data_IF_736608498476
#
_entry.id   IF_736608498476
#
_cell.length_a   1.000
_cell.length_b   1.000
_cell.length_c   1.000
_cell.angle_alpha   90.00
_cell.angle_beta   90.00
_cell.angle_gamma   90.00
#
_symmetry.space_group_name_H-M   'P 1'
#
loop_
_entity.id
_entity.type
_entity.pdbx_description
1 polymer ?
#
# COMPACT_ATOMS: atom_id res chain seq x y z
N UNK A 1 -1.67 11.00 17.56
CA UNK A 1 -1.07 12.18 18.56
C UNK A 1 -0.39 12.01 19.02
N UNK A 2 1.21 12.56 18.06
CA UNK A 2 1.97 12.11 18.93
C UNK A 2 2.25 12.72 20.49
N UNK A 3 3.49 11.63 20.76
CA UNK A 3 3.44 11.88 22.12
C UNK A 3 5.08 12.82 22.41
N UNK A 4 4.60 14.18 22.72
CA UNK A 4 5.39 15.49 22.88
C UNK A 4 6.52 15.30 24.27
N UNK A 5 7.76 15.65 24.16
CA UNK A 5 8.99 16.19 25.01
C UNK A 5 7.98 17.18 25.68
N UNK A 6 8.57 17.56 27.16
CA UNK A 6 8.11 18.32 27.94
C UNK A 6 8.43 19.58 27.67
N UNK A 7 9.38 19.83 26.44
CA UNK A 7 9.37 21.06 25.69
C UNK A 7 8.45 21.39 24.40
N UNK A 8 7.25 20.30 24.18
CA UNK A 8 6.71 20.28 23.19
C UNK A 8 7.19 19.86 21.80
N UNK A 9 8.15 19.55 21.72
CA UNK A 9 8.50 18.72 20.71
C UNK A 9 8.72 17.21 20.21
N UNK A 10 7.81 16.88 18.85
CA UNK A 10 7.23 15.72 18.88
C UNK A 10 8.18 14.71 18.84
N UNK A 11 7.73 13.32 19.80
CA UNK A 11 8.93 12.05 20.24
C UNK A 11 8.07 11.35 18.73
N UNK A 12 8.90 10.56 18.37
CA UNK A 12 8.38 9.59 17.43
C UNK A 12 9.44 9.03 16.39
N UNK A 13 9.62 7.59 15.55
CA UNK A 13 10.75 6.83 15.04
C UNK A 13 10.78 7.78 13.30
N UNK A 14 11.47 8.23 13.15
CA UNK A 14 12.25 8.84 12.09
C UNK A 14 11.08 8.02 10.76
N UNK A 15 10.80 7.01 10.92
CA UNK A 15 9.78 6.60 9.21
C UNK A 15 8.24 7.42 9.76
N UNK A 16 8.10 7.77 10.97
CA UNK A 16 6.82 8.92 11.36
C UNK A 16 7.18 10.91 11.37
N UNK A 17 8.81 10.86 10.43
CA UNK A 17 9.14 12.25 10.50
C UNK A 17 8.58 12.97 9.78
N UNK A 18 7.54 11.92 8.26
CA UNK A 18 6.65 12.52 7.31
C UNK A 18 5.56 13.15 7.64
N UNK A 19 5.06 12.17 8.95
CA UNK A 19 3.51 12.72 9.90
C UNK A 19 3.81 13.67 11.11
N UNK A 20 5.21 14.05 11.55
CA UNK A 20 5.51 15.05 12.26
C UNK A 20 5.90 16.74 11.54
N UNK A 21 6.26 16.38 10.10
CA UNK A 21 6.35 17.60 9.54
C UNK A 21 5.18 17.89 8.62
N UNK A 22 3.70 16.89 8.53
CA UNK A 22 2.69 17.02 8.15
C UNK A 22 2.02 18.85 8.29
N UNK A 23 2.26 19.81 9.61
CA UNK A 23 2.11 21.13 9.47
C UNK A 23 2.52 21.75 8.14
N UNK A 24 3.61 21.29 7.63
CA UNK A 24 4.20 21.93 6.60
C UNK A 24 3.78 22.17 5.46
N UNK A 25 2.61 23.24 4.52
CA UNK A 25 1.72 23.12 3.86
C UNK A 25 2.11 22.65 2.15
N UNK A 26 3.50 22.99 2.23
CA UNK A 26 4.44 22.75 0.92
C UNK A 26 4.76 21.31 0.45
N UNK A 27 5.67 20.67 1.47
CA UNK A 27 5.91 19.86 1.98
C UNK A 27 5.19 18.37 1.65
N UNK A 28 3.73 18.53 2.41
CA UNK A 28 2.58 17.68 2.56
C UNK A 28 1.98 17.41 0.74
N UNK A 29 2.43 18.76 0.04
CA UNK A 29 1.83 18.54 -1.72
C UNK A 29 2.76 17.43 -2.21
N UNK A 30 3.96 17.53 -1.90
CA UNK A 30 5.03 16.91 -3.21
C UNK A 30 5.14 16.07 -2.59
N UNK A 31 4.95 15.18 -0.92
CA UNK A 31 5.01 13.78 -0.26
C UNK A 31 3.71 13.25 -1.30
N UNK A 32 2.61 13.95 -1.41
CA UNK A 32 1.39 13.72 -2.06
C UNK A 32 1.44 13.33 -3.38
N UNK A 33 2.38 13.69 -3.95
CA UNK A 33 2.74 13.45 -5.51
C UNK A 33 3.38 12.43 -5.85
N UNK A 34 4.63 11.76 -4.80
CA UNK A 34 5.01 10.98 -4.69
C UNK A 34 4.17 9.37 -4.30
N UNK A 35 3.19 9.49 -3.93
CA UNK A 35 2.45 8.33 -2.98
C UNK A 35 1.38 8.18 -3.68
N UNK A 36 0.91 6.94 -3.44
CA UNK A 36 -0.41 6.36 -4.58
C UNK A 36 -1.71 6.84 -3.39
N UNK A 37 -1.43 7.50 -2.11
CA UNK A 37 -2.77 7.80 -1.60
C UNK A 37 -1.98 9.23 -0.83
N UNK A 38 -3.04 10.26 -0.88
CA UNK A 38 -3.26 11.10 0.00
C UNK A 38 -2.66 11.16 1.27
N UNK A 39 -1.50 11.49 2.10
CA UNK A 39 -0.66 11.20 3.26
C UNK A 39 -1.73 11.30 3.93
N UNK A 40 -2.89 12.43 4.75
CA UNK A 40 -3.66 12.72 5.79
C UNK A 40 -4.76 11.96 6.01
N UNK A 41 -4.89 11.33 4.51
CA UNK A 41 -5.88 9.99 4.63
C UNK A 41 -5.14 8.66 5.28
N UNK A 42 -3.97 8.61 5.08
CA UNK A 42 -3.18 6.94 5.51
C UNK A 42 -3.21 7.46 6.95
N UNK A 43 -2.83 8.20 7.55
CA UNK A 43 -2.18 9.17 9.15
C UNK A 43 -3.60 9.24 10.01
N UNK A 44 -5.00 9.21 9.08
CA UNK A 44 -6.21 8.62 9.68
C UNK A 44 -6.81 7.39 10.54
N UNK A 45 -5.66 6.62 9.71
CA UNK A 45 -5.90 5.31 10.27
C UNK A 45 -4.87 4.66 11.21
N UNK A 46 -5.28 4.65 12.45
CA UNK A 46 -4.28 4.19 13.58
C UNK A 46 -3.37 3.01 13.01
N UNK A 47 -4.32 1.79 12.69
CA UNK A 47 -3.72 0.84 12.45
C UNK A 47 -3.37 -0.32 11.27
N UNK A 48 -1.69 -0.41 11.95
CA UNK A 48 -0.41 -0.71 10.98
C UNK A 48 -1.59 -1.64 9.99
N UNK A 49 -1.84 -2.37 10.34
CA UNK A 49 -2.21 -3.73 9.46
C UNK A 49 -3.29 -3.02 8.24
N UNK A 50 -4.27 -2.25 8.45
CA UNK A 50 -5.15 -1.88 8.17
C UNK A 50 -4.84 -0.91 6.78
N UNK A 51 -4.46 0.29 7.36
CA UNK A 51 -3.01 1.08 6.75
C UNK A 51 -2.60 0.91 5.84
N UNK A 52 -2.00 -0.17 5.53
CA UNK A 52 -0.76 -0.95 5.21
C UNK A 52 -2.10 -1.44 3.82
N UNK A 53 -2.90 -2.39 4.24
CA UNK A 53 -4.51 -2.76 3.48
C UNK A 53 -4.73 -1.85 2.35
N UNK A 54 -5.07 -0.70 3.08
CA UNK A 54 -5.66 0.37 2.01
C UNK A 54 -4.59 1.04 1.39
N UNK A 55 -3.36 1.01 1.23
CA UNK A 55 -2.17 1.60 0.99
C UNK A 55 -1.91 0.71 -0.69
N UNK A 56 -1.87 -0.48 -0.15
CA UNK A 56 -1.90 -2.03 -1.33
C UNK A 56 -3.34 -2.15 -2.07
N UNK A 57 -4.36 -1.61 -1.86
CA UNK A 57 -5.62 -1.60 -2.91
C UNK A 57 -5.45 -0.68 -2.95
N UNK A 58 -5.03 0.41 -3.22
CA UNK A 58 -4.74 1.79 -4.30
C UNK A 58 -3.71 1.27 -5.07
N UNK A 59 -2.30 1.02 -4.87
CA UNK A 59 -1.03 0.27 -5.54
C UNK A 59 -1.65 -0.45 -6.18
N UNK A 60 -2.79 -1.83 -5.97
CA UNK A 60 -3.25 -2.84 -7.07
C UNK A 60 -4.12 -1.90 -8.20
N UNK A 61 -4.87 -0.82 -7.62
CA UNK A 61 -5.36 -0.28 -8.61
C UNK A 61 -4.44 0.40 -9.52
N UNK A 62 -3.63 0.98 -9.56
CA UNK A 62 -2.57 1.42 -10.03
C UNK A 62 -1.67 0.29 -10.98
N UNK A 63 -2.23 0.69 -12.59
CA UNK A 63 -1.28 -0.55 -13.65
C UNK A 63 0.37 -0.59 -13.28
N UNK A 64 0.47 0.76 -13.56
CA UNK A 64 1.78 1.66 -13.60
C UNK A 64 2.64 2.13 -12.57
N UNK A 65 2.91 1.20 -11.63
CA UNK A 65 4.07 1.40 -10.36
C UNK A 65 5.31 1.20 -10.80
N UNK A 66 6.37 2.00 -10.56
CA UNK A 66 7.78 1.83 -11.45
C UNK A 66 8.60 1.30 -10.49
N UNK A 67 8.06 1.26 -9.09
CA UNK A 67 8.49 1.37 -7.79
C UNK A 67 7.97 0.87 -6.65
N UNK A 68 8.24 -0.68 -6.48
CA UNK A 68 8.05 -1.06 -4.77
C UNK A 68 9.16 -0.71 -3.81
N UNK A 69 8.67 0.29 -2.84
CA UNK A 69 9.88 0.73 -1.67
C UNK A 69 8.91 0.10 -0.34
N UNK A 70 9.90 -0.60 0.86
CA UNK A 70 9.62 -0.39 2.17
C UNK A 70 10.73 -0.67 2.84
N UNK A 71 10.70 0.11 3.84
CA UNK A 71 12.43 0.34 4.21
C UNK A 71 12.86 -1.11 5.37
N UNK A 72 11.97 -2.04 5.89
CA UNK A 72 12.75 -3.16 6.07
C UNK A 72 11.93 -4.44 5.65
N UNK A 73 13.06 -5.40 5.20
CA UNK A 73 12.17 -6.61 4.71
C UNK A 73 11.14 -7.57 5.27
N UNK A 74 11.34 -7.05 6.44
CA UNK A 74 9.75 -7.56 7.49
C UNK A 74 8.29 -7.17 6.66
N UNK A 75 8.64 -5.87 6.87
CA UNK A 75 7.70 -4.89 6.38
C UNK A 75 7.18 -5.19 5.03
N UNK A 76 8.08 -5.85 3.71
CA UNK A 76 7.97 -5.87 2.39
C UNK A 76 7.26 -7.11 2.27
N UNK A 77 8.03 -8.61 3.59
CA UNK A 77 7.30 -9.59 3.30
C UNK A 77 5.70 -9.56 4.11
N UNK A 78 5.41 -9.13 4.53
CA UNK A 78 4.35 -8.51 5.41
C UNK A 78 2.99 -8.06 4.56
N UNK A 79 3.80 -7.06 3.68
CA UNK A 79 2.94 -6.34 2.50
C UNK A 79 2.37 -7.31 1.67
N UNK A 80 3.56 -8.01 1.43
CA UNK A 80 2.83 -9.00 0.34
C UNK A 80 2.40 -10.48 0.93
N UNK A 81 2.52 -10.42 2.05
CA UNK A 81 1.66 -11.88 3.17
C UNK A 81 0.07 -11.46 3.39
N UNK A 82 -0.15 -9.88 3.04
CA UNK A 82 -1.51 -8.86 3.28
C UNK A 82 -2.17 -9.42 2.04
N UNK A 83 -1.27 -9.17 1.00
CA UNK A 83 -1.85 -9.58 -0.80
C UNK A 83 -2.10 -10.96 -0.30
N UNK A 84 -1.44 -11.96 -0.56
CA UNK A 84 -1.67 -13.16 -0.39
C UNK A 84 -3.15 -13.96 0.44
N UNK A 85 -3.05 -13.46 1.64
CA UNK A 85 -3.98 -13.38 2.69
C UNK A 85 -5.23 -12.98 2.49
N UNK A 86 -5.93 -11.35 1.42
CA UNK A 86 -6.42 -10.43 1.05
C UNK A 86 -7.07 -10.44 -0.04
N UNK A 87 -6.54 -10.92 -0.89
CA UNK A 87 -6.16 -10.47 -2.55
C UNK A 87 -8.00 -10.52 -3.06
N UNK A 88 -9.25 -11.55 -2.47
CA UNK A 88 -10.38 -11.47 -2.63
C UNK A 88 -10.98 -10.29 -2.38
N UNK A 89 -10.99 -9.89 -1.20
CA UNK A 89 -11.40 -8.97 -0.66
C UNK A 89 -11.12 -7.43 -1.10
N UNK A 90 -9.63 -7.53 -1.23
CA UNK A 90 -8.57 -6.28 -2.28
C UNK A 90 -9.89 -6.41 -3.60
N UNK A 91 -9.70 -7.73 -4.34
CA UNK A 91 -10.70 -7.58 -5.41
C UNK A 91 -11.82 -6.78 -5.58
N UNK A 92 -12.69 -7.39 -4.75
CA UNK A 92 -13.63 -6.73 -4.40
C UNK A 92 -13.55 -5.13 -4.26
N UNK A 93 -12.75 -4.51 -3.39
CA UNK A 93 -12.54 -3.66 -2.98
C UNK A 93 -12.37 -2.43 -4.11
N UNK A 94 -11.57 -3.39 -5.25
CA UNK A 94 -11.36 -2.45 -6.33
C UNK A 94 -12.40 -2.54 -7.32
N UNK A 95 -13.20 -3.67 -7.71
CA UNK A 95 -14.13 -3.81 -8.60
C UNK A 95 -15.47 -2.90 -8.24
N UNK A 96 -15.79 -3.08 -7.02
CA UNK A 96 -16.95 -2.11 -6.03
C UNK A 96 -16.41 -0.38 -5.95
N UNK A 97 -15.27 0.06 -6.05
CA UNK A 97 -14.75 1.03 -5.35
C UNK A 97 -14.83 1.53 -4.07
N UNK A 98 -15.16 0.86 -3.32
CA UNK A 98 -15.58 0.39 -1.98
C UNK A 98 -14.79 0.24 -1.30
N UNK A 99 -14.65 0.06 0.36
CA UNK A 99 -13.88 -0.39 1.30
C UNK A 99 -14.55 -1.34 2.10
N UNK A 100 -16.53 -1.44 1.94
CA UNK A 100 -17.46 -1.39 2.38
C UNK A 100 -17.22 -3.07 2.74
N UNK A 101 -16.42 -4.08 1.83
CA UNK A 101 -16.33 -5.28 1.74
C UNK A 101 -14.94 -6.00 2.31
N UNK A 102 -14.18 -4.91 2.73
CA UNK A 102 -12.58 -4.56 3.77
C UNK A 102 -13.54 -5.46 5.12
N UNK A 103 -12.98 -6.75 5.67
CA UNK A 103 -12.93 -7.08 7.08
C UNK A 103 -12.04 -6.02 7.91
N UNK A 104 -11.02 -5.63 8.07
CA UNK A 104 -9.94 -4.90 8.50
C UNK A 104 -10.25 -3.65 7.93
N UNK A 105 -10.87 -3.02 7.31
CA UNK A 105 -11.52 -1.07 7.31
C UNK A 105 -12.62 -1.08 8.28
N UNK A 106 -13.18 -2.31 8.02
CA UNK A 106 -14.90 -2.28 8.73
C UNK A 106 -14.31 -2.47 10.50
N UNK A 107 -13.57 -3.15 11.04
CA UNK A 107 -13.60 -3.56 12.01
C UNK A 107 -12.82 -2.04 12.58
N UNK A 108 -11.87 -1.79 11.91
CA UNK A 108 -10.99 -1.05 12.39
C UNK A 108 -10.78 1.01 12.19
N UNK A 109 -11.60 1.55 11.21
CA UNK A 109 -12.05 2.78 10.96
C UNK A 109 -13.41 2.54 11.01
N UNK A 110 -13.63 3.41 12.37
CA UNK A 110 -15.21 3.68 12.55
C UNK A 110 -15.54 4.81 12.39
N UNK A 111 -14.35 5.61 11.24
CA UNK A 111 -15.33 7.55 11.11
C UNK A 111 -15.60 6.97 9.51
N UNK A 112 -17.06 7.51 9.70
CA UNK A 112 -17.54 7.51 8.17
C UNK A 112 -17.41 7.98 7.25
N UNK A 113 -16.67 9.83 8.16
CA UNK A 113 -16.10 10.28 7.35
C UNK A 113 -15.17 10.45 6.33
N UNK A 114 -13.76 9.38 6.58
CA UNK A 114 -12.38 8.85 6.58
C UNK A 114 -13.21 7.66 5.69
N UNK A 115 -13.73 6.79 6.09
CA UNK A 115 -14.32 5.77 4.69
C UNK A 115 -14.69 6.78 3.98
N UNK A 116 -16.14 7.47 3.85
CA UNK A 116 -16.10 7.87 2.44
C UNK A 116 -15.18 8.40 1.72
N UNK A 117 -14.31 9.36 2.09
CA UNK A 117 -13.16 9.73 1.41
C UNK A 117 -12.00 8.62 0.66
N UNK A 118 -11.75 7.93 1.78
CA UNK A 118 -11.76 6.45 0.72
C UNK A 118 -12.05 6.08 0.34
N UNK A 119 -13.21 5.53 -0.20
CA UNK A 119 -14.10 5.39 -1.30
C UNK A 119 -14.22 6.32 -2.58
N UNK A 120 -14.42 7.37 -2.20
CA UNK A 120 -14.49 8.77 -3.01
C UNK A 120 -12.64 8.95 -3.76
N UNK A 121 -12.03 8.71 -2.98
CA UNK A 121 -10.41 8.91 -3.97
C UNK A 121 -9.96 7.14 -4.30
N UNK A 122 -10.79 6.66 -4.01
CA UNK A 122 -10.41 5.30 -4.81
C UNK A 122 -10.82 5.29 -6.31
N UNK A 123 -12.63 5.55 -6.20
CA UNK A 123 -13.31 5.82 -7.16
C UNK A 123 -12.47 7.13 -8.39
N UNK A 124 -12.15 7.95 -7.70
CA UNK A 124 -11.34 8.97 -8.73
C UNK A 124 -9.96 8.17 -8.76
N UNK A 125 -8.99 7.38 -8.44
CA UNK A 125 -8.11 7.03 -9.30
C UNK A 125 -8.14 5.71 -10.39
N UNK A 126 -9.16 5.07 -9.68
CA UNK A 126 -9.65 3.72 -11.02
C UNK A 126 -10.17 4.73 -12.06
N UNK A 127 -11.07 5.97 -11.74
CA UNK A 127 -11.55 6.91 -13.36
C UNK A 127 -10.68 7.30 -14.11
N UNK A 128 -9.09 7.97 -13.74
CA UNK A 128 -8.24 8.12 -14.53
C UNK A 128 -7.96 7.16 -15.54
N UNK A 129 -7.87 5.30 -14.80
CA UNK A 129 -7.74 4.71 -15.89
C UNK A 129 -8.64 3.77 -16.89
N UNK A 130 -10.19 4.35 -16.56
CA UNK A 130 -10.92 3.98 -17.30
C UNK A 130 -12.72 3.39 -16.58
N UNK A 131 -12.21 3.57 -15.16
CA UNK A 131 -13.41 3.84 -14.20
C UNK A 131 -14.23 2.38 -14.40
N UNK A 132 -15.21 1.52 -14.51
CA UNK A 132 -16.08 0.29 -14.13
C UNK A 132 -15.08 -0.47 -15.00
N UNK A 133 -15.09 -0.41 -15.96
CA UNK A 133 -14.22 -1.49 -17.40
C UNK A 133 -12.67 -2.18 -16.53
N UNK A 134 -12.12 -0.81 -16.35
CA UNK A 134 -10.89 -0.81 -16.20
C UNK A 134 -11.35 -1.73 -14.41
N UNK A 135 -11.56 -1.61 -13.50
CA UNK A 135 -11.87 -1.94 -12.29
C UNK A 135 -12.13 -3.34 -12.09
N UNK A 136 -13.21 -3.57 -13.14
CA UNK A 136 -13.36 -5.48 -13.02
C UNK A 136 -12.37 -6.21 -13.86
N UNK A 137 -11.66 -5.49 -15.31
CA UNK A 137 -10.78 -6.05 -15.35
C UNK A 137 -9.09 -5.92 -14.66
N UNK A 138 -8.99 -5.10 -13.92
CA UNK A 138 -8.19 -4.90 -12.91
C UNK A 138 -7.81 -5.70 -11.75
N UNK A 139 -9.20 -5.98 -11.26
CA UNK A 139 -9.56 -7.05 -9.97
C UNK A 139 -9.46 -8.60 -10.92
N UNK A 140 -9.92 -9.22 -12.33
CA UNK A 140 -9.84 -10.60 -12.18
C UNK A 140 -8.34 -10.62 -12.32
N UNK A 141 -7.75 -9.54 -13.15
CA UNK A 141 -6.08 -9.96 -13.16
C UNK A 141 -5.19 -9.78 -11.95
N UNK A 142 -5.83 -8.82 -10.77
CA UNK A 142 -4.71 -9.37 -9.52
C UNK A 142 -5.43 -11.21 -9.52
N UNK A 143 -6.92 -11.25 -9.12
CA UNK A 143 -7.23 -12.38 -8.78
C UNK A 143 -6.67 -13.51 -9.50
N UNK A 144 -6.22 -13.77 -10.65
CA UNK A 144 -5.59 -14.97 -11.63
C UNK A 144 -3.83 -15.12 -11.19
N UNK A 145 -3.58 -13.51 -10.59
CA UNK A 145 -2.02 -13.70 -10.72
C UNK A 145 -1.90 -14.10 -9.11
N UNK A 146 -2.89 -13.46 -7.95
CA UNK A 146 -2.59 -14.56 -6.79
C UNK A 146 -2.73 -15.64 -6.58
N UNK A 147 -3.76 -16.60 -7.27
CA UNK A 147 -3.60 -17.82 -7.75
C UNK A 147 -2.50 -18.31 -7.56
N UNK A 148 -1.56 -18.03 -8.52
CA UNK A 148 -0.17 -18.61 -8.61
C UNK A 148 0.71 -18.87 -7.52
N UNK A 149 0.35 -19.28 -6.78
CA UNK A 149 0.88 -19.25 -5.10
C UNK A 149 2.19 -19.45 -4.91
N UNK A 150 3.05 -20.46 -6.28
CA UNK A 150 4.33 -21.10 -6.41
C UNK A 150 4.90 -20.75 -7.43
N UNK A 151 4.15 -19.41 -8.10
CA UNK A 151 5.08 -18.67 -9.45
C UNK A 151 5.65 -17.48 -8.70
N UNK A 152 7.21 -17.40 -8.68
CA UNK A 152 8.25 -16.37 -8.46
C UNK A 152 7.74 -15.09 -9.25
N UNK A 153 8.13 -14.37 -8.31
CA UNK A 153 7.89 -12.58 -9.14
C UNK A 153 6.19 -11.99 -8.98
N UNK A 154 5.71 -12.17 -7.83
CA UNK A 154 4.45 -11.98 -7.73
C UNK A 154 4.26 -10.23 -8.01
N UNK A 155 5.04 -9.75 -7.54
CA UNK A 155 5.42 -8.16 -8.12
C UNK A 155 5.28 -7.85 -9.28
N UNK A 156 6.46 -8.55 -10.20
CA UNK A 156 6.45 -8.06 -11.57
C UNK A 156 4.84 -8.40 -12.34
N UNK A 157 5.00 -9.52 -11.91
CA UNK A 157 3.10 -9.76 -12.52
C UNK A 157 1.94 -8.96 -12.34
N UNK A 158 1.83 -8.51 -10.66
CA UNK A 158 0.77 -7.49 -9.96
C UNK A 158 1.15 -5.97 -11.00
N UNK A 159 2.66 -5.92 -11.49
CA UNK A 159 2.78 -4.32 -11.98
C UNK A 159 3.76 -4.72 -12.92
N UNK A 160 3.75 -4.86 -13.94
CA UNK A 160 4.60 -5.47 -15.22
C UNK A 160 5.54 -4.20 -15.42
N UNK A 161 5.04 -3.00 -15.19
CA UNK A 161 5.87 -1.71 -15.17
C UNK A 161 6.82 -1.43 -14.17
N UNK A 162 7.24 -2.39 -12.85
CA UNK A 162 8.11 -2.07 -11.75
C UNK A 162 9.52 -1.98 -12.69
N UNK A 163 10.38 -1.19 -12.27
CA UNK A 163 11.76 -1.46 -12.54
C UNK A 163 12.68 -2.02 -11.51
N UNK A 164 12.28 -1.27 -10.06
CA UNK A 164 12.82 -2.19 -9.04
C UNK A 164 12.25 -2.27 -7.31
N UNK A 165 12.82 -3.04 -6.84
CA UNK A 165 11.99 -3.25 -5.93
C UNK A 165 13.12 -2.44 -4.59
N UNK A 166 12.76 -1.94 -3.75
CA UNK A 166 13.68 -1.48 -2.24
C UNK A 166 13.43 -2.06 -0.98
N UNK A 167 14.30 -2.42 -0.38
CA UNK A 167 14.17 -2.85 0.87
C UNK A 167 15.43 -3.26 1.39
N UNK A 168 15.40 -2.98 3.40
CA UNK A 168 16.73 -3.73 3.87
C UNK A 168 16.65 -4.73 3.85
N UNK A 169 17.89 -5.20 3.44
CA UNK A 169 18.37 -6.69 3.41
C UNK A 169 19.42 -7.11 3.71
N UNK A 170 20.37 -6.18 4.33
CA UNK A 170 21.82 -6.60 5.36
C UNK A 170 21.35 -6.75 6.22
N UNK A 171 22.56 -7.00 7.10
CA UNK A 171 22.87 -7.75 8.54
C UNK A 171 21.51 -8.89 8.79
N UNK A 172 21.39 -8.19 10.10
CA UNK A 172 19.64 -8.86 10.87
C UNK A 172 18.77 -9.71 9.54
N UNK A 173 18.19 -8.11 8.75
CA UNK A 173 17.27 -8.62 7.61
C UNK A 173 17.62 -9.63 6.76
N UNK A 174 19.48 -10.05 6.15
CA UNK A 174 19.75 -11.11 5.76
C UNK A 174 18.62 -12.57 5.34
N UNK A 175 18.01 -12.80 6.33
CA UNK A 175 17.43 -13.80 6.72
C UNK A 175 15.92 -13.70 5.80
N UNK A 176 15.76 -12.96 5.41
CA UNK A 176 14.37 -12.53 4.50
C UNK A 176 15.09 -12.63 2.88
N UNK A 177 16.41 -12.16 2.79
CA UNK A 177 16.71 -12.54 1.04
C UNK A 177 16.29 -12.89 0.21
N UNK A 178 16.11 -14.46 0.16
CA UNK A 178 16.05 -15.14 -0.19
C UNK A 178 14.55 -15.27 -0.19
N UNK A 179 13.54 -15.04 0.73
CA UNK A 179 12.29 -14.49 0.62
C UNK A 179 11.73 -13.93 -0.65
N UNK A 180 12.43 -12.45 -0.15
CA UNK A 180 12.49 -11.18 -1.56
C UNK A 180 12.86 -11.42 -2.98
N UNK A 181 13.52 -12.28 -3.23
CA UNK A 181 14.16 -12.35 -4.21
C UNK A 181 13.09 -13.78 -5.00
N UNK A 182 12.35 -14.63 -4.00
CA UNK A 182 11.74 -14.92 -4.69
C UNK A 182 10.31 -14.45 -5.10
N UNK A 183 9.91 -13.38 -4.62
CA UNK A 183 8.48 -12.24 -4.41
C UNK A 183 9.25 -11.33 -6.10
N UNK A 184 10.12 -10.59 -5.94
CA UNK A 184 10.99 -9.95 -6.93
C UNK A 184 11.20 -10.89 -8.28
N UNK A 185 11.69 -11.77 -8.04
CA UNK A 185 11.52 -13.04 -9.52
C UNK A 185 12.52 -12.53 -9.89
N UNK A 186 13.02 -13.18 -11.12
CA UNK A 186 14.63 -12.89 -12.08
C UNK A 186 14.52 -11.56 -12.81
N UNK A 187 13.84 -10.98 -12.49
CA UNK A 187 13.44 -9.53 -13.78
C UNK A 187 13.69 -8.24 -13.52
N UNK A 188 13.33 -8.90 -11.55
CA UNK A 188 12.94 -7.17 -11.13
C UNK A 188 14.06 -7.05 -9.98
N UNK A 189 15.11 -6.19 -10.03
CA UNK A 189 16.30 -5.59 -9.12
C UNK A 189 15.42 -5.60 -7.97
N UNK A 190 16.60 -5.52 -6.87
CA UNK A 190 16.35 -5.11 -5.42
C UNK A 190 17.73 -4.24 -4.84
#
# INVERSE_FOLDING_TARGET
MFSKSQDGIPIGPISQLMSAVSPIPGLKFIISLINIIPFDLIESIPHFETSTYVQLVFALTIPNIYVYSVTFASGFIHSIKLIEHYYEEMCRCISSANFDHSSLVRDNVHDLKVRLRLNQTLKKVALEYGGLSYRIARAEHIHNECMKKDVPGILSRLWPSLIYASTATGSTFAMYKKEVEFYCGKQLPI
#
